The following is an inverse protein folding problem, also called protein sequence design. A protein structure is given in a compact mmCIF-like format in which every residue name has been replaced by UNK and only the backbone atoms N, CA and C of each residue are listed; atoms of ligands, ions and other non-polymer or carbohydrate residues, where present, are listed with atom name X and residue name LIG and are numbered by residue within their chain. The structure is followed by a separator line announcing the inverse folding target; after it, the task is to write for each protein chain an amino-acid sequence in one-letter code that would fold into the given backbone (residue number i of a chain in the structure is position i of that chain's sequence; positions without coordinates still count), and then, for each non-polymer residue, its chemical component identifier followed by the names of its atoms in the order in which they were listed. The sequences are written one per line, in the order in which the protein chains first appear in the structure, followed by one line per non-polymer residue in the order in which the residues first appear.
data_IF_444905666699
#
_entry.id   IF_444905666699
#
_cell.length_a   1.000
_cell.length_b   1.000
_cell.length_c   1.000
_cell.angle_alpha   90.00
_cell.angle_beta   90.00
_cell.angle_gamma   90.00
#
_symmetry.space_group_name_H-M   'P 1'
#
loop_
_entity.id
_entity.type
_entity.pdbx_description
1 polymer ?
#
# COMPACT_ATOMS: atom_id res chain seq x y z
N UNK A 1 11.39 11.77 -9.50
CA UNK A 1 10.23 12.28 -9.90
C UNK A 1 8.85 12.13 -8.80
N UNK A 2 8.17 12.40 -7.71
CA UNK A 2 7.57 11.71 -7.66
C UNK A 2 5.95 11.85 -8.11
N UNK A 3 5.41 10.37 -8.68
CA UNK A 3 4.23 9.96 -9.16
C UNK A 3 3.55 10.05 -7.93
N UNK A 4 1.98 10.85 -7.62
CA UNK A 4 1.10 11.19 -7.15
C UNK A 4 0.36 10.65 -7.62
N UNK A 5 -0.68 9.36 -7.04
CA UNK A 5 -1.66 8.39 -7.07
C UNK A 5 -2.83 8.77 -6.48
N UNK A 6 -3.42 10.26 -6.70
CA UNK A 6 -4.42 10.66 -5.97
C UNK A 6 -5.72 9.54 -6.32
N UNK A 7 -6.67 9.33 -5.58
CA UNK A 7 -8.35 9.01 -5.73
C UNK A 7 -7.60 7.49 -5.64
N UNK A 8 -7.17 6.82 -4.42
CA UNK A 8 -7.76 5.62 -4.52
C UNK A 8 -8.66 4.74 -3.81
N UNK A 9 -9.80 4.20 -4.34
CA UNK A 9 -10.78 4.18 -4.21
C UNK A 9 -11.36 3.02 -3.16
N UNK A 10 -10.23 1.99 -2.99
CA UNK A 10 -10.49 0.81 -2.48
C UNK A 10 -8.87 0.40 -1.99
N UNK A 11 -8.73 -0.22 -0.91
CA UNK A 11 -7.01 -0.77 0.08
C UNK A 11 -8.17 -2.21 0.07
N UNK A 12 -6.81 -2.78 -0.33
CA UNK A 12 -7.04 -4.46 0.59
C UNK A 12 -6.20 -5.12 1.02
N UNK A 13 -5.62 -5.62 1.90
CA UNK A 13 -4.76 -6.25 1.97
C UNK A 13 -4.78 -7.82 2.18
N UNK A 14 -2.98 -8.63 2.10
CA UNK A 14 -3.14 -10.08 1.88
C UNK A 14 -1.67 -9.96 2.99
N UNK A 15 -1.96 -11.67 3.41
CA UNK A 15 -0.48 -12.08 3.93
C UNK A 15 0.71 -12.21 2.58
N UNK A 16 1.92 -11.77 2.94
CA UNK A 16 2.97 -11.77 1.74
C UNK A 16 3.27 -13.29 1.32
N UNK A 17 3.16 -14.03 1.91
CA UNK A 17 3.06 -15.38 2.20
C UNK A 17 1.95 -15.99 0.76
N UNK A 18 1.27 -15.83 0.75
CA UNK A 18 0.06 -16.38 -0.48
C UNK A 18 0.28 -15.46 -1.66
N UNK A 19 1.70 -14.31 -1.55
CA UNK A 19 2.05 -13.90 -3.23
C UNK A 19 3.53 -14.94 -3.39
N UNK A 20 3.72 -15.89 -3.06
CA UNK A 20 5.06 -17.01 -3.29
C UNK A 20 4.88 -17.52 -4.85
N UNK A 21 3.61 -17.18 -5.76
CA UNK A 21 3.56 -17.89 -6.87
C UNK A 21 3.02 -16.10 -8.00
N UNK A 22 3.71 -15.31 -7.25
CA UNK A 22 3.21 -14.03 -8.09
C UNK A 22 4.16 -13.94 -8.78
N UNK A 23 4.51 -13.75 -10.29
CA UNK A 23 6.06 -13.18 -11.11
C UNK A 23 5.68 -11.77 -11.14
N UNK A 24 6.85 -10.76 -10.72
CA UNK A 24 7.37 -9.91 -11.03
C UNK A 24 7.78 -9.62 -12.55
N UNK A 25 6.81 -8.54 -13.10
CA UNK A 25 7.84 -8.60 -14.54
C UNK A 25 7.89 -7.18 -14.58
N UNK A 26 9.90 -7.32 -14.60
CA UNK A 26 10.38 -5.73 -14.59
C UNK A 26 9.91 -4.93 -15.18
N UNK A 27 9.89 -4.36 -14.43
CA UNK A 27 9.15 -2.04 -15.45
C UNK A 27 8.00 -2.12 -15.97
N UNK A 28 7.09 -3.72 -15.89
CA UNK A 28 5.68 -3.85 -15.96
C UNK A 28 4.84 -3.49 -15.19
N UNK A 29 4.84 -4.63 -13.90
CA UNK A 29 3.70 -4.97 -12.73
C UNK A 29 3.98 -6.18 -12.69
N UNK A 30 2.95 -6.83 -11.97
CA UNK A 30 3.35 -7.63 -11.25
C UNK A 30 2.02 -9.15 -11.94
N UNK A 31 2.11 -10.38 -12.41
CA UNK A 31 1.36 -11.24 -12.88
C UNK A 31 0.73 -12.13 -11.24
N UNK A 32 -0.68 -12.23 -10.85
CA UNK A 32 -1.17 -12.93 -10.09
C UNK A 32 -1.05 -14.46 -10.27
N UNK A 33 -0.23 -15.02 -10.48
CA UNK A 33 -0.36 -16.70 -11.41
C UNK A 33 -1.76 -17.47 -10.50
N UNK A 34 -2.33 -17.06 -9.15
CA UNK A 34 -2.97 -18.21 -8.99
C UNK A 34 -4.46 -16.59 -8.63
N UNK A 35 -5.29 -17.32 -7.98
CA UNK A 35 -6.51 -16.50 -7.07
C UNK A 35 -5.64 -16.49 -6.53
N UNK A 36 -5.87 -15.10 -5.85
CA UNK A 36 -5.57 -14.65 -4.19
C UNK A 36 -6.98 -13.57 -3.69
N UNK A 37 -7.31 -14.20 -2.11
CA UNK A 37 -8.30 -13.81 -1.58
C UNK A 37 -7.44 -12.33 -1.07
N UNK A 38 -7.73 -11.21 -1.53
CA UNK A 38 -7.57 -10.10 -0.42
C UNK A 38 -9.04 -9.74 0.00
N UNK A 39 -8.17 -9.40 1.47
CA UNK A 39 -9.27 -8.77 2.20
C UNK A 39 -9.53 -7.31 2.21
N UNK A 40 -10.84 -6.69 2.18
CA UNK A 40 -10.99 -4.78 1.76
C UNK A 40 -10.65 -4.51 3.17
N UNK A 41 -10.01 -3.28 3.61
CA UNK A 41 -9.92 -2.84 4.39
C UNK A 41 -11.06 -1.57 4.04
N UNK A 42 -11.87 -1.23 5.16
CA UNK A 42 -12.36 -0.01 5.55
C UNK A 42 -11.83 1.22 5.66
N UNK A 43 -11.66 1.79 4.73
CA UNK A 43 -11.35 3.45 4.49
C UNK A 43 -12.67 4.41 4.75
N UNK A 44 -12.23 5.51 5.17
CA UNK A 44 -13.27 7.09 5.30
C UNK A 44 -12.70 7.82 4.54
N UNK A 45 -13.19 7.86 3.46
CA UNK A 45 -13.13 8.81 2.13
C UNK A 45 -11.93 8.25 1.35
N UNK A 46 -11.64 8.79 0.34
CA UNK A 46 -10.29 8.27 -0.57
C UNK A 46 -8.87 8.40 0.61
N UNK A 47 -8.35 7.28 -0.49
CA UNK A 47 -6.76 7.09 0.17
C UNK A 47 -5.73 7.61 -1.07
N UNK A 48 -4.75 8.49 -0.87
CA UNK A 48 -3.44 8.33 -1.30
C UNK A 48 -2.87 7.62 -1.37
N UNK A 49 -1.92 7.27 -2.71
CA UNK A 49 -0.29 6.83 -2.61
C UNK A 49 0.85 7.91 -3.18
N UNK A 50 1.67 8.09 -2.50
CA UNK A 50 3.03 8.63 -2.97
C UNK A 50 3.96 8.04 -3.30
N UNK A 51 4.93 7.96 -4.29
CA UNK A 51 6.14 7.14 -4.45
C UNK A 51 6.86 8.57 -4.39
N UNK A 52 8.23 7.83 -4.02
CA UNK A 52 9.72 8.82 -4.24
C UNK A 52 10.52 7.75 -4.63
N UNK A 53 11.26 8.24 -5.28
CA UNK A 53 12.77 7.87 -5.58
C UNK A 53 14.02 8.22 -5.05
N UNK A 54 14.76 7.63 -4.74
CA UNK A 54 16.54 8.44 -4.13
C UNK A 54 17.05 7.15 -4.81
N UNK A 55 18.49 7.49 -5.27
CA UNK A 55 19.47 7.01 -5.40
C UNK A 55 20.56 6.58 -4.10
N UNK A 56 20.51 5.66 -3.85
CA UNK A 56 21.60 5.22 -2.85
C UNK A 56 22.51 4.15 -3.20
N UNK A 57 23.65 4.07 -2.57
CA UNK A 57 24.56 2.92 -2.88
C UNK A 57 25.17 2.46 -4.53
N UNK A 58 24.42 3.84 -5.23
CA UNK A 58 24.32 3.34 -6.97
C UNK A 58 22.65 2.72 -7.23
N UNK A 59 22.09 2.30 -6.28
CA UNK A 59 20.89 1.62 -6.94
C UNK A 59 19.79 2.88 -6.67
N UNK A 60 18.74 2.14 -7.02
CA UNK A 60 17.51 3.64 -6.79
C UNK A 60 16.96 2.76 -6.23
N UNK A 61 16.20 2.97 -4.46
CA UNK A 61 15.37 2.78 -3.94
C UNK A 61 14.30 3.72 -4.14
N UNK A 62 13.33 3.08 -3.82
CA UNK A 62 11.62 3.92 -4.11
C UNK A 62 10.69 4.10 -2.32
N UNK A 63 10.53 4.37 -2.23
CA UNK A 63 9.47 4.66 -1.26
C UNK A 63 8.16 4.86 -1.24
N UNK A 64 7.34 4.51 -1.64
CA UNK A 64 5.70 3.84 -1.68
C UNK A 64 5.02 4.51 -0.15
N UNK A 65 4.40 5.51 0.28
CA UNK A 65 3.48 5.63 1.08
C UNK A 65 1.57 5.65 0.99
N UNK A 66 1.56 4.76 1.09
CA UNK A 66 0.02 4.44 1.13
C UNK A 66 -0.62 4.94 2.48
N UNK A 67 -1.48 6.15 2.34
CA UNK A 67 -2.11 6.99 3.18
C UNK A 67 -3.60 6.41 3.53
N UNK A 68 -3.94 6.47 4.12
CA UNK A 68 -5.80 5.88 4.47
C UNK A 68 -6.66 6.24 5.77
N UNK A 69 -7.54 7.23 5.68
CA UNK A 69 -8.27 7.57 7.06
C UNK A 69 -9.03 6.27 7.68
N UNK A 70 -9.27 6.06 8.76
CA UNK A 70 -9.98 4.69 9.26
C UNK A 70 -10.82 4.59 10.86
N UNK A 71 -11.75 3.80 11.00
CA UNK A 71 -12.34 4.15 12.60
C UNK A 71 -11.53 3.36 13.14
N UNK A 72 -10.65 2.43 12.67
CA UNK A 72 -9.82 1.74 14.10
C UNK A 72 -8.47 1.64 13.40
N UNK A 73 -7.74 1.42 14.17
CA UNK A 73 -6.28 0.89 13.77
C UNK A 73 -6.18 0.03 13.25
N UNK A 74 -4.95 -0.35 12.21
CA UNK A 74 -4.95 -1.43 11.05
C UNK A 74 -3.58 -2.15 12.16
N UNK A 75 -3.86 -3.40 12.83
CA UNK A 75 -2.75 -4.11 13.43
C UNK A 75 -2.55 -4.95 13.00
N UNK A 76 -1.45 -5.14 12.42
CA UNK A 76 -0.99 -6.58 11.54
C UNK A 76 -0.62 -7.60 12.68
N UNK A 77 -0.29 -7.59 13.71
CA UNK A 77 0.47 -8.73 14.93
C UNK A 77 2.08 -8.79 14.33
N UNK A 78 2.12 -9.65 14.20
CA UNK A 78 2.81 -10.69 13.69
C UNK A 78 2.85 -10.71 11.72
N UNK A 79 2.00 -10.60 11.34
CA UNK A 79 1.91 -10.79 9.98
C UNK A 79 2.66 -10.04 8.96
N UNK A 80 3.31 -10.39 7.79
CA UNK A 80 3.50 -9.91 7.05
C UNK A 80 2.52 -9.21 6.14
N UNK A 81 1.89 -7.65 5.50
CA UNK A 81 1.11 -7.66 4.94
C UNK A 81 1.42 -6.81 3.36
N UNK A 82 1.14 -7.44 2.21
CA UNK A 82 1.14 -6.54 0.98
C UNK A 82 -0.37 -5.92 0.69
N UNK A 83 -0.31 -4.39 -0.06
CA UNK A 83 -1.56 -4.36 -0.35
C UNK A 83 -1.47 -3.80 -1.46
N UNK A 84 -3.14 -4.46 -1.87
CA UNK A 84 -3.80 -3.99 -2.91
C UNK A 84 -4.61 -2.71 -3.24
N UNK A 85 -4.40 -1.46 -3.83
CA UNK A 85 -4.74 -0.70 -4.12
C UNK A 85 -5.48 -0.61 -5.52
N UNK A 86 -6.93 0.05 -5.17
CA UNK A 86 -7.63 0.58 -6.68
C UNK A 86 -7.67 2.01 -6.55
N UNK A 87 -7.51 2.68 -7.94
CA UNK A 87 -7.93 3.98 -8.39
C UNK A 87 -9.46 4.07 -8.72
N UNK A 88 -9.85 5.71 -8.84
CA UNK A 88 -11.19 5.49 -9.10
C UNK A 88 -11.63 5.24 -10.38
N UNK A 89 -10.22 5.41 -11.55
CA UNK A 89 -10.66 4.81 -12.93
C UNK A 89 -10.03 3.49 -12.88
N UNK A 90 -10.25 2.53 -12.12
CA UNK A 90 -9.89 1.27 -12.04
C UNK A 90 -8.67 0.48 -12.02
N UNK A 91 -7.69 1.30 -12.49
CA UNK A 91 -6.33 0.56 -12.60
C UNK A 91 -5.38 -0.07 -10.76
N UNK A 92 -4.90 -1.34 -10.76
CA UNK A 92 -4.95 -1.72 -9.30
C UNK A 92 -3.80 -1.93 -9.51
N UNK A 93 -3.10 -1.89 -8.36
CA UNK A 93 -1.59 -1.62 -8.10
C UNK A 93 -1.49 -2.44 -6.61
N UNK A 94 -0.01 -3.14 -6.97
CA UNK A 94 0.28 -4.08 -5.63
C UNK A 94 1.52 -3.12 -5.07
N UNK A 95 1.46 -2.78 -3.67
CA UNK A 95 2.56 -2.52 -2.67
C UNK A 95 2.98 -3.93 -1.84
N UNK A 96 4.73 -3.81 -1.91
CA UNK A 96 4.73 -5.54 -1.75
C UNK A 96 4.98 -6.54 -2.45
N UNK A 97 5.36 -7.64 -2.06
CA UNK A 97 6.10 -8.76 -2.71
C UNK A 97 5.91 -10.04 -1.33
N UNK A 98 5.91 -11.14 -1.94
CA UNK A 98 6.23 -12.46 -0.95
C UNK A 98 8.13 -12.18 -0.41
N UNK A 99 8.51 -11.61 -1.07
CA UNK A 99 9.97 -11.19 -0.57
C UNK A 99 10.08 -9.77 0.40
N UNK A 100 11.35 -9.79 0.89
CA UNK A 100 11.64 -8.79 1.59
C UNK A 100 12.22 -7.53 0.99
N UNK A 101 11.80 -6.21 1.03
CA UNK A 101 11.38 -5.66 2.81
C UNK A 101 9.75 -5.78 2.45
N UNK A 102 8.85 -5.62 3.74
CA UNK A 102 7.30 -5.69 3.90
C UNK A 102 7.17 -4.07 4.00
N UNK A 103 6.37 -4.22 3.62
CA UNK A 103 5.26 -2.62 4.28
C UNK A 103 5.41 -2.33 5.38
N UNK A 104 5.91 -1.64 5.94
CA UNK A 104 5.93 -0.84 7.58
C UNK A 104 4.37 -0.18 7.93
N UNK A 105 3.77 -0.45 8.56
CA UNK A 105 2.66 0.25 9.32
C UNK A 105 2.37 0.70 10.50
N UNK A 106 2.03 2.14 10.45
CA UNK A 106 2.07 3.40 10.93
C UNK A 106 0.66 3.74 11.51
N UNK A 107 0.11 3.87 12.56
CA UNK A 107 -1.10 4.30 13.04
C UNK A 107 -0.88 5.46 13.74
N UNK A 108 -1.86 6.43 13.68
CA UNK A 108 -1.57 7.98 14.44
C UNK A 108 -3.28 8.47 14.29
N UNK A 109 -3.53 8.15 16.12
CA UNK A 109 -4.50 8.60 16.50
C UNK A 109 -4.74 10.22 16.67
N UNK A 110 -5.76 10.47 16.11
CA UNK A 110 -6.17 11.98 15.88
C UNK A 110 -7.56 12.31 16.96
N UNK A 111 -7.73 13.05 17.82
CA UNK A 111 -8.26 13.29 19.33
C UNK A 111 -8.99 14.68 18.68
N UNK A 112 -9.87 15.20 18.37
CA UNK A 112 -10.02 16.55 18.24
C UNK A 112 -10.76 17.17 19.05
N UNK A 113 -9.96 18.33 19.66
CA UNK A 113 -10.28 19.62 20.83
C UNK A 113 -11.51 20.69 20.24
N UNK A 114 -11.86 20.78 19.14
CA UNK A 114 -12.64 21.10 18.44
C UNK A 114 -13.53 20.01 18.04
N UNK A 115 -15.29 20.94 18.23
CA UNK A 115 -16.26 20.27 17.48
C UNK A 115 -16.07 19.37 15.66
N UNK A 116 -15.92 20.28 14.92
CA UNK A 116 -15.36 20.26 13.56
C UNK A 116 -14.25 19.75 13.28
N UNK A 117 -13.38 19.02 14.34
CA UNK A 117 -12.43 18.28 14.03
C UNK A 117 -12.65 16.73 13.89
N UNK A 118 -11.97 16.25 13.18
CA UNK A 118 -12.29 14.49 12.58
C UNK A 118 -11.55 13.72 13.54
N UNK A 119 -12.32 12.64 14.27
CA UNK A 119 -11.90 11.85 15.26
C UNK A 119 -11.63 10.84 14.24
N UNK A 120 -10.39 9.81 14.14
CA UNK A 120 -10.24 8.70 13.58
C UNK A 120 -8.29 8.22 13.91
N UNK A 121 -8.15 7.39 12.90
CA UNK A 121 -7.03 6.40 12.55
C UNK A 121 -6.68 6.98 11.58
N UNK A 122 -4.86 7.74 11.22
CA UNK A 122 -4.41 8.05 9.81
C UNK A 122 -3.74 6.96 9.89
N UNK A 123 -4.29 5.90 9.06
CA UNK A 123 -3.04 4.60 9.07
C UNK A 123 -2.25 5.29 7.45
N UNK A 124 -1.03 5.09 8.36
CA UNK A 124 0.28 5.30 6.90
C UNK A 124 1.39 4.12 6.48
N UNK A 125 0.58 3.28 5.36
CA UNK A 125 1.87 2.51 5.00
C UNK A 125 2.92 2.76 4.51
N UNK A 126 4.07 2.49 4.64
CA UNK A 126 5.21 3.02 3.69
C UNK A 126 6.05 1.27 3.86
N UNK A 127 6.78 1.27 2.56
CA UNK A 127 7.44 0.41 2.07
C UNK A 127 8.38 1.25 1.34
N UNK A 128 9.93 0.83 1.60
CA UNK A 128 11.02 1.66 1.36
C UNK A 128 11.84 -0.25 0.55
N UNK A 129 11.68 0.13 -0.90
CA UNK A 129 12.89 -1.36 -1.20
C UNK A 129 13.37 -1.00 -2.89
N UNK A 130 14.25 -1.50 -3.75
CA UNK A 130 14.66 -1.42 -4.86
C UNK A 130 13.71 -1.27 -6.24
N UNK A 131 12.08 -2.08 -5.57
CA UNK A 131 11.13 -2.32 -6.65
C UNK A 131 9.87 -1.60 -6.18
N UNK A 132 9.57 -0.79 -7.07
CA UNK A 132 8.36 0.15 -6.67
C UNK A 132 7.53 -0.08 -6.45
N UNK A 133 5.56 0.22 -6.20
CA UNK A 133 4.62 -0.40 -6.77
C UNK A 133 4.61 -1.20 -7.82
N UNK A 134 3.91 -1.87 -7.85
CA UNK A 134 3.47 -2.83 -9.07
C UNK A 134 2.15 -2.84 -9.68
N UNK A 135 1.95 -2.37 -10.73
CA UNK A 135 1.09 -2.57 -11.76
C UNK A 135 0.41 -4.27 -12.02
N UNK A 136 -0.98 -4.14 -11.07
CA UNK A 136 -1.25 -5.80 -11.32
C UNK A 136 -1.75 -5.82 -12.95
N UNK A 137 -1.10 -6.86 -13.70
CA UNK A 137 -1.58 -7.18 -15.26
C UNK A 137 -3.11 -8.27 -15.44
N UNK A 138 -3.67 -8.02 -15.71
CA UNK A 138 -4.45 -9.04 -16.52
C UNK A 138 -4.03 -9.99 -17.23
#
# INVERSE_FOLDING_TARGET
MVHLIQNIRKVECIEAYHLQHSDIIADRGVWLNVYQQFSPISTIGLSSVEISDKIENKQRIFTTKLTMFRSKKLLPGAKKFCFKVTTVTGSQFLIGSSEKPYPVIQNEETFPSAASGRAGVTVTVTLTSPIPMLAILD
#
